data_IF_829191965531
#
_entry.id   IF_829191965531
#
_cell.length_a   1.000
_cell.length_b   1.000
_cell.length_c   1.000
_cell.angle_alpha   90.00
_cell.angle_beta   90.00
_cell.angle_gamma   90.00
#
_symmetry.space_group_name_H-M   'P 1'
#
loop_
_entity.id
_entity.type
_entity.pdbx_description
1 polymer ?
#
# COMPACT_ATOMS: atom_id res chain seq x y z
N UNK A 1 -7.28 -24.11 5.50
CA UNK A 1 -6.22 -23.84 5.72
C UNK A 1 -4.74 -23.23 5.58
N UNK A 2 -4.43 -23.80 4.39
CA UNK A 2 -3.41 -23.36 3.77
C UNK A 2 -3.32 -22.05 3.11
N UNK A 3 -4.19 -21.78 2.61
CA UNK A 3 -4.40 -20.27 1.86
C UNK A 3 -4.80 -19.31 3.00
N UNK A 4 -4.82 -19.56 4.05
CA UNK A 4 -5.15 -18.81 5.45
C UNK A 4 -3.82 -18.36 5.98
N UNK A 5 -2.76 -19.25 5.86
CA UNK A 5 -1.76 -19.57 6.44
C UNK A 5 -0.60 -18.92 5.60
N UNK A 6 -0.86 -18.98 4.19
CA UNK A 6 -0.19 -18.13 3.03
C UNK A 6 -0.49 -16.71 3.10
N UNK A 7 -1.64 -16.28 3.59
CA UNK A 7 -2.09 -14.69 3.72
C UNK A 7 -1.16 -14.20 4.26
N UNK A 8 -1.56 -15.03 6.16
CA UNK A 8 -0.96 -14.33 7.23
C UNK A 8 0.56 -14.32 7.10
N UNK A 9 1.32 -15.32 6.40
CA UNK A 9 2.58 -15.13 6.19
C UNK A 9 2.97 -13.96 5.62
N UNK A 10 2.58 -13.76 4.27
CA UNK A 10 2.53 -12.40 3.70
C UNK A 10 2.62 -11.60 3.75
N UNK A 11 1.45 -10.98 5.04
CA UNK A 11 1.02 -9.95 6.12
C UNK A 11 1.93 -9.63 6.93
N UNK A 12 2.39 -11.27 8.18
CA UNK A 12 3.71 -10.93 8.28
C UNK A 12 5.08 -10.59 7.80
N UNK A 13 5.30 -10.41 6.65
CA UNK A 13 6.34 -10.29 5.81
C UNK A 13 6.35 -8.60 5.20
N UNK A 14 5.36 -8.48 5.02
CA UNK A 14 5.00 -6.91 4.19
C UNK A 14 4.69 -5.78 5.14
N UNK A 15 3.91 -5.84 5.85
CA UNK A 15 3.49 -4.73 6.91
C UNK A 15 3.70 -4.99 8.48
N UNK A 16 4.74 -5.76 8.63
CA UNK A 16 5.72 -5.21 9.83
C UNK A 16 5.29 -4.93 11.02
N UNK A 17 5.56 -3.23 10.18
CA UNK A 17 5.25 -2.28 10.94
C UNK A 17 3.73 -1.66 11.54
N UNK A 18 2.49 -2.85 11.19
CA UNK A 18 1.32 -2.35 11.31
C UNK A 18 0.93 -2.59 12.67
N UNK A 19 -0.10 -2.11 13.55
CA UNK A 19 -0.55 -2.80 14.80
C UNK A 19 -1.97 -2.95 14.59
N UNK A 20 -2.48 -4.03 15.08
CA UNK A 20 -3.89 -4.43 14.80
C UNK A 20 -4.66 -3.50 15.05
N UNK A 21 -4.56 -1.83 15.42
CA UNK A 21 -5.64 -0.81 15.26
C UNK A 21 -5.30 -0.55 13.83
N UNK A 22 -4.56 -0.11 12.90
CA UNK A 22 -4.24 0.42 11.67
C UNK A 22 -4.78 -1.17 10.72
N UNK A 23 -4.40 -2.15 11.32
CA UNK A 23 -5.52 -3.08 10.25
C UNK A 23 -7.29 -3.28 10.32
N UNK A 24 -7.29 -3.00 11.64
CA UNK A 24 -8.72 -2.79 11.65
C UNK A 24 -9.13 -1.35 11.14
N UNK A 25 -8.57 -0.39 10.92
CA UNK A 25 -9.28 0.45 10.48
C UNK A 25 -9.28 0.55 9.05
N UNK A 26 -8.62 -0.16 8.09
CA UNK A 26 -8.20 -0.41 6.59
C UNK A 26 -8.79 -1.35 6.02
N UNK A 27 -9.35 -2.65 7.36
CA UNK A 27 -10.02 -3.82 6.70
C UNK A 27 -11.50 -3.54 6.99
N UNK A 28 -11.80 -2.55 8.01
CA UNK A 28 -13.39 -2.78 8.46
C UNK A 28 -13.22 -4.14 10.02
N UNK A 29 -12.33 -4.60 9.87
CA UNK A 29 -12.66 -5.64 10.47
C UNK A 29 -12.10 -5.42 12.18
N UNK A 30 -12.91 -5.75 13.15
CA UNK A 30 -12.90 -5.23 14.52
C UNK A 30 -11.32 -5.94 15.30
N UNK A 31 -11.03 -4.79 15.36
CA UNK A 31 -9.59 -4.91 16.40
C UNK A 31 -9.07 -6.43 17.12
N UNK A 32 -10.25 -6.64 18.16
CA UNK A 32 -9.88 -8.25 18.21
C UNK A 32 -10.22 -9.18 17.66
N UNK A 33 -10.81 -9.47 16.83
CA UNK A 33 -10.91 -10.23 15.74
C UNK A 33 -9.94 -10.50 15.17
N UNK A 34 -9.29 -8.80 14.39
CA UNK A 34 -7.86 -9.04 14.22
C UNK A 34 -6.86 -10.04 14.59
N UNK A 35 -6.81 -9.23 16.21
CA UNK A 35 -5.88 -10.37 16.75
C UNK A 35 -6.10 -11.31 17.14
N UNK A 36 -7.14 -11.93 16.81
CA UNK A 36 -7.77 -13.79 17.07
C UNK A 36 -7.24 -14.12 15.90
N UNK A 37 -7.06 -13.62 14.46
CA UNK A 37 -7.21 -14.09 13.57
C UNK A 37 -5.40 -14.59 13.11
N UNK A 38 -5.04 -13.31 13.71
CA UNK A 38 -3.23 -13.27 14.02
C UNK A 38 -2.36 -14.67 14.69
N UNK A 39 -3.59 -14.96 15.33
CA UNK A 39 -3.06 -16.00 16.89
C UNK A 39 -3.51 -17.10 16.24
N UNK A 40 -4.07 -17.26 15.03
CA UNK A 40 -4.27 -18.82 14.63
C UNK A 40 -5.84 -18.87 14.62
N UNK A 41 -6.82 -18.12 15.00
CA UNK A 41 -8.32 -18.28 14.62
C UNK A 41 -8.72 -18.02 13.49
N UNK A 42 -9.67 -19.24 13.12
CA UNK A 42 -10.14 -19.29 11.54
C UNK A 42 -10.70 -17.98 10.64
N UNK A 43 -10.28 -17.52 9.90
CA UNK A 43 -10.92 -16.67 9.30
C UNK A 43 -12.40 -16.74 8.34
N UNK A 44 -13.24 -15.92 8.65
CA UNK A 44 -14.25 -15.88 7.58
C UNK A 44 -13.38 -15.49 6.10
N UNK A 45 -14.62 -16.19 5.40
CA UNK A 45 -14.02 -15.80 3.57
C UNK A 45 -14.09 -14.08 3.44
N UNK A 46 -15.04 -13.27 4.04
CA UNK A 46 -15.26 -12.17 4.41
C UNK A 46 -13.54 -11.19 5.20
N UNK A 47 -13.28 -11.58 5.91
CA UNK A 47 -12.00 -11.78 6.63
C UNK A 47 -10.87 -11.65 5.88
N UNK A 48 -10.77 -12.75 5.08
CA UNK A 48 -10.01 -13.04 4.08
C UNK A 48 -9.67 -12.30 2.68
N UNK A 49 -10.56 -12.23 1.99
CA UNK A 49 -10.92 -11.04 0.77
C UNK A 49 -10.75 -9.34 1.61
N UNK A 50 -10.94 -9.43 2.49
CA UNK A 50 -10.63 -7.70 3.52
C UNK A 50 -8.77 -7.72 3.15
N UNK A 51 -8.73 -8.31 4.03
CA UNK A 51 -7.20 -8.48 4.40
C UNK A 51 -6.39 -8.79 2.83
N UNK A 52 -6.76 -9.83 2.03
CA UNK A 52 -6.18 -9.79 0.51
C UNK A 52 -6.05 -8.67 0.10
N UNK A 53 -7.00 -7.83 0.16
CA UNK A 53 -6.78 -6.21 -1.01
C UNK A 53 -6.49 -5.47 -0.15
N UNK A 54 -6.35 -5.22 1.12
CA UNK A 54 -5.21 -4.57 1.51
C UNK A 54 -4.20 -4.76 1.45
N UNK A 55 -3.55 -5.84 1.19
CA UNK A 55 -2.34 -6.67 0.89
C UNK A 55 -1.76 -6.12 -0.85
N UNK A 56 -2.68 -6.13 -1.60
CA UNK A 56 -3.00 -6.18 -2.57
C UNK A 56 -2.98 -4.46 -3.37
N UNK A 57 -3.80 -3.67 -2.64
CA UNK A 57 -3.59 -2.51 -2.51
C UNK A 57 -1.85 -1.71 -2.43
N UNK A 58 -1.31 -2.38 -1.62
CA UNK A 58 0.37 -2.09 -1.52
C UNK A 58 1.57 -2.41 -2.23
N UNK A 59 0.71 -3.51 -3.33
CA UNK A 59 1.48 -3.87 -4.31
C UNK A 59 1.87 -2.44 -5.48
N UNK A 60 1.13 -1.97 -5.85
CA UNK A 60 1.23 -0.76 -6.22
C UNK A 60 2.48 0.32 -6.49
N UNK A 61 2.80 0.25 -5.28
CA UNK A 61 3.84 0.93 -4.51
C UNK A 61 5.09 0.39 -5.03
N UNK A 62 5.00 -1.17 -4.90
CA UNK A 62 6.65 -2.15 -5.25
C UNK A 62 6.53 -1.94 -6.90
N UNK A 63 5.24 -1.81 -7.51
CA UNK A 63 5.47 -2.49 -8.74
C UNK A 63 5.34 -1.06 -9.32
N UNK A 64 5.19 0.57 -9.54
CA UNK A 64 5.80 1.58 -9.60
C UNK A 64 7.46 1.26 -9.02
N UNK A 65 7.80 1.47 -7.98
CA UNK A 65 9.22 1.54 -7.92
C UNK A 65 10.00 0.20 -8.76
N UNK A 66 9.48 -0.88 -9.29
CA UNK A 66 10.33 -1.93 -9.66
C UNK A 66 9.95 -1.28 -11.68
N UNK A 67 9.09 -0.35 -11.67
CA UNK A 67 8.85 -0.15 -13.29
C UNK A 67 9.81 1.21 -13.05
N UNK A 68 9.82 2.43 -12.28
CA UNK A 68 10.71 3.23 -12.30
C UNK A 68 12.13 2.57 -12.49
N UNK A 69 12.39 1.43 -11.87
CA UNK A 69 14.04 0.96 -11.81
C UNK A 69 14.08 0.34 -13.34
N UNK A 70 12.94 -0.33 -13.81
CA UNK A 70 13.27 -0.91 -15.58
C UNK A 70 13.51 0.15 -16.39
N UNK A 71 12.90 1.49 -16.18
CA UNK A 71 13.10 2.96 -16.82
C UNK A 71 14.44 3.18 -17.09
N UNK A 72 14.77 3.17 -15.85
CA UNK A 72 16.58 3.85 -15.61
C UNK A 72 17.51 2.91 -16.27
N UNK A 73 16.82 1.40 -16.17
CA UNK A 73 17.86 0.68 -17.08
C UNK A 73 17.83 1.14 -18.40
N UNK A 74 16.17 0.65 -18.97
CA UNK A 74 16.40 0.59 -20.86
C UNK A 74 16.06 1.77 -21.70
N UNK A 75 15.42 3.24 -20.72
CA UNK A 75 15.18 4.02 -21.40
C UNK A 75 15.88 5.12 -21.86
N UNK A 76 16.50 5.89 -22.97
CA UNK A 76 16.94 7.06 -23.10
C UNK A 76 16.81 7.87 -22.19
N UNK A 77 17.83 8.71 -21.64
CA UNK A 77 18.24 9.94 -21.28
C UNK A 77 17.27 11.37 -21.34
N UNK A 78 16.49 10.95 -22.72
CA UNK A 78 15.31 12.57 -23.21
C UNK A 78 14.05 11.79 -22.55
N UNK A 79 13.53 10.47 -22.69
CA UNK A 79 12.92 9.75 -21.95
C UNK A 79 12.70 9.66 -20.57
N UNK A 80 13.75 9.25 -19.83
CA UNK A 80 13.79 9.67 -18.39
C UNK A 80 13.70 11.31 -17.80
N UNK A 81 14.00 12.66 -18.51
CA UNK A 81 13.78 13.42 -18.48
C UNK A 81 12.05 14.00 -18.71
N UNK A 82 11.71 13.27 -19.42
CA UNK A 82 10.59 13.62 -19.29
C UNK A 82 9.62 12.67 -18.18
N UNK A 83 9.76 11.85 -17.87
CA UNK A 83 8.89 11.25 -16.61
C UNK A 83 9.55 11.77 -15.47
N UNK A 84 10.42 12.61 -15.42
CA UNK A 84 10.75 13.58 -14.75
C UNK A 84 10.41 14.71 -14.20
N UNK A 85 10.15 15.37 -15.69
CA UNK A 85 9.15 16.70 -15.51
C UNK A 85 7.86 16.59 -15.25
N UNK A 86 6.84 15.29 -15.51
CA UNK A 86 5.84 14.61 -15.37
C UNK A 86 5.60 14.50 -13.61
N UNK A 87 7.11 13.66 -13.25
CA UNK A 87 6.63 13.79 -11.88
C UNK A 87 6.56 15.12 -11.06
N UNK A 88 7.63 16.05 -11.50
CA UNK A 88 8.05 17.28 -10.98
C UNK A 88 6.61 18.22 -10.86
N UNK A 89 5.86 18.19 -11.81
CA UNK A 89 4.70 18.71 -12.37
C UNK A 89 3.47 18.81 -11.93
N UNK A 90 3.38 17.28 -11.18
CA UNK A 90 2.32 16.89 -10.02
C UNK A 90 2.74 16.97 -8.63
N UNK A 91 3.81 17.17 -8.53
CA UNK A 91 4.41 17.09 -6.66
C UNK A 91 4.49 19.13 -6.53
N UNK A 92 4.72 19.80 -7.72
CA UNK A 92 4.39 21.37 -7.37
C UNK A 92 3.00 21.54 -7.53
N UNK A 93 2.29 20.86 -7.90
CA UNK A 93 0.74 20.99 -8.28
C UNK A 93 0.19 20.78 -6.39
N UNK A 94 0.60 19.44 -6.14
CA UNK A 94 0.30 19.17 -4.80
C UNK A 94 0.45 20.14 -3.78
N UNK A 95 1.94 20.74 -3.72
CA UNK A 95 2.28 21.81 -2.82
C UNK A 95 1.42 23.24 -2.69
N UNK A 96 1.20 23.71 -3.99
CA UNK A 96 0.20 24.34 -4.23
C UNK A 96 -1.07 24.28 -3.80
N UNK A 97 -1.80 23.32 -4.00
CA UNK A 97 -3.61 22.92 -2.83
C UNK A 97 -2.88 23.39 -1.66
N UNK A 98 -2.28 22.53 -1.18
CA UNK A 98 -1.49 22.21 0.36
C UNK A 98 -1.66 23.77 1.05
N UNK A 99 -0.66 24.70 -0.25
CA UNK A 99 -0.66 26.02 0.39
C UNK A 99 -1.56 26.67 0.39
N UNK A 100 -2.39 26.47 -0.55
CA UNK A 100 -4.30 27.39 -0.59
C UNK A 100 -4.94 26.55 0.59
N UNK A 101 -4.81 25.80 1.28
CA UNK A 101 -5.99 25.38 2.09
C UNK A 101 -5.54 25.58 3.11
N UNK A 102 -3.97 26.12 3.48
CA UNK A 102 -3.49 26.64 4.48
C UNK A 102 -3.59 28.05 4.39
N UNK A 103 -4.17 28.77 3.81
CA UNK A 103 -4.53 30.40 3.55
C UNK A 103 -5.74 30.56 4.07
N UNK A 104 -6.50 29.09 3.74
CA UNK A 104 -8.33 29.46 3.90
C UNK A 104 -9.01 29.05 5.49
N UNK A 105 -7.57 28.10 6.21
CA UNK A 105 -8.52 27.36 7.46
C UNK A 105 -7.50 28.83 8.78
#
# INVERSE_FOLDING_TARGET
>A
MKHQDELLNQFKKRLVDYTYKQISSQTGIQMTRVFRIFNGYEMKVSEYFALKEMLEEKNEAKDFDHIIEKCRMQLSDSSLKEIEMVCKKKLNLLELIISTENIVA
#
